data_IF_543683774730
#
_entry.id   IF_543683774730
#
_cell.length_a   1.000
_cell.length_b   1.000
_cell.length_c   1.000
_cell.angle_alpha   90.00
_cell.angle_beta   90.00
_cell.angle_gamma   90.00
#
_symmetry.space_group_name_H-M   'P 1'
#
loop_
_entity.id
_entity.type
_entity.pdbx_description
1 polymer ?
#
# COMPACT_ATOMS: atom_id res chain seq x y z
N UNK A 1 -9.91 -1.10 -2.53
CA UNK A 1 -8.58 0.05 -2.61
C UNK A 1 -7.91 0.58 -2.90
N UNK A 2 -6.97 -0.73 -3.69
CA UNK A 2 -5.57 -0.69 -4.40
C UNK A 2 -5.53 -1.39 -6.03
N UNK A 3 -5.73 -1.75 -6.99
CA UNK A 3 -5.37 -2.71 -7.65
C UNK A 3 -3.78 -2.95 -7.79
N UNK A 4 -4.13 -4.40 -8.62
CA UNK A 4 -2.93 -4.85 -8.78
C UNK A 4 -2.03 -3.93 -10.13
N UNK A 5 -2.95 -3.49 -11.24
CA UNK A 5 -2.68 -2.27 -12.27
C UNK A 5 -1.66 -1.50 -11.84
N UNK A 6 -2.18 -0.62 -10.69
CA UNK A 6 -1.73 0.24 -9.89
C UNK A 6 -0.70 0.46 -9.06
N UNK A 7 -0.50 -0.95 -8.70
CA UNK A 7 0.95 -1.45 -8.11
C UNK A 7 1.99 -1.68 -9.02
N UNK A 8 1.77 -2.11 -10.18
CA UNK A 8 2.37 -1.99 -11.17
C UNK A 8 2.74 -0.95 -11.79
N UNK A 9 2.01 0.08 -12.08
CA UNK A 9 2.18 1.10 -12.72
C UNK A 9 3.37 1.73 -11.82
N UNK A 10 2.84 1.70 -10.38
CA UNK A 10 3.66 2.44 -9.58
C UNK A 10 5.08 1.83 -9.36
N UNK A 11 5.51 0.93 -9.19
CA UNK A 11 6.70 0.10 -9.07
C UNK A 11 7.17 -0.09 -10.44
N UNK A 12 6.77 0.34 -11.47
CA UNK A 12 7.50 -0.18 -12.75
C UNK A 12 7.38 -1.16 -13.48
N UNK A 13 6.42 -2.18 -12.51
CA UNK A 13 6.63 -3.80 -13.34
C UNK A 13 6.49 -4.27 -14.13
N UNK A 14 6.52 -4.40 -15.17
CA UNK A 14 6.21 -4.75 -16.77
C UNK A 14 6.47 -6.23 -17.11
N UNK A 15 6.66 -7.34 -15.82
CA UNK A 15 6.13 -8.96 -15.65
C UNK A 15 5.20 -9.11 -15.24
N UNK A 16 4.77 -10.14 -15.55
CA UNK A 16 3.67 -10.70 -15.31
C UNK A 16 3.82 -11.76 -14.37
N UNK A 17 5.36 -12.40 -13.66
CA UNK A 17 5.48 -13.59 -13.27
C UNK A 17 5.26 -13.43 -11.62
N UNK A 18 5.20 -12.47 -11.08
CA UNK A 18 5.38 -11.94 -10.16
C UNK A 18 3.57 -11.33 -9.63
N UNK A 19 2.67 -11.71 -10.85
CA UNK A 19 1.68 -11.38 -10.17
C UNK A 19 0.77 -11.18 -9.09
N UNK A 20 0.96 -13.16 -8.99
CA UNK A 20 0.43 -13.68 -7.55
C UNK A 20 1.26 -13.14 -6.67
N UNK A 21 2.32 -12.61 -6.39
CA UNK A 21 2.98 -12.32 -5.13
C UNK A 21 2.56 -10.80 -4.96
N UNK A 22 2.41 -10.34 -5.92
CA UNK A 22 2.10 -8.71 -5.55
C UNK A 22 1.00 -8.83 -5.14
N UNK A 23 -0.34 -9.67 -5.63
CA UNK A 23 -1.51 -9.64 -5.27
C UNK A 23 -1.50 -10.30 -3.72
N UNK A 24 -0.56 -10.88 -3.24
CA UNK A 24 -0.63 -11.29 -1.74
C UNK A 24 0.02 -10.51 -1.02
N UNK A 25 0.84 -9.43 -1.46
CA UNK A 25 1.67 -8.22 -1.09
C UNK A 25 0.20 -7.27 -0.80
N UNK A 26 -0.53 -7.10 -1.88
CA UNK A 26 -1.71 -6.39 -1.89
C UNK A 26 -2.49 -6.32 -0.46
N UNK A 27 -3.08 -7.71 -0.58
CA UNK A 27 -3.86 -8.47 0.30
C UNK A 27 -3.21 -8.05 1.74
N UNK A 28 -2.05 -8.52 1.79
CA UNK A 28 -1.42 -8.08 3.44
C UNK A 28 -1.16 -6.78 3.80
N UNK A 29 -1.00 -5.73 2.65
CA UNK A 29 -1.14 -4.53 3.12
C UNK A 29 -2.32 -4.08 3.53
N UNK A 30 -3.51 -4.62 2.49
CA UNK A 30 -4.78 -3.66 3.31
C UNK A 30 -5.19 -4.22 5.02
N UNK A 31 -4.64 -5.29 4.79
CA UNK A 31 -4.97 -6.01 6.48
C UNK A 31 -4.17 -5.04 7.38
N UNK A 32 -2.76 -5.30 7.08
CA UNK A 32 -1.87 -4.36 7.78
C UNK A 32 -2.53 -2.75 8.36
N UNK A 33 -2.83 -2.19 6.87
CA UNK A 33 -3.54 -0.92 7.32
C UNK A 33 -4.82 -0.84 8.08
N UNK A 34 -5.03 -1.64 8.21
CA UNK A 34 -6.89 -2.15 9.13
C UNK A 34 -6.46 -1.89 10.09
N UNK A 35 -5.70 -2.65 10.40
CA UNK A 35 -5.31 -3.46 12.21
C UNK A 35 -4.66 -2.19 12.74
N UNK A 36 -3.77 -1.36 12.04
CA UNK A 36 -2.68 -0.49 12.28
C UNK A 36 -3.21 0.91 12.50
N UNK A 37 -4.81 1.60 12.01
CA UNK A 37 -5.72 2.13 11.82
C UNK A 37 -6.88 2.31 12.64
N UNK A 38 -6.87 0.48 12.84
CA UNK A 38 -8.67 0.64 13.64
C UNK A 38 -9.44 0.60 12.80
N UNK A 39 -9.23 0.81 11.44
CA UNK A 39 -10.87 1.52 10.70
C UNK A 39 -10.90 0.54 9.45
N UNK A 40 -12.45 0.68 9.11
CA UNK A 40 -12.58 0.06 7.80
C UNK A 40 -12.50 0.82 7.00
N UNK A 41 -12.66 0.32 5.52
CA UNK A 41 -11.97 1.15 4.34
C UNK A 41 -12.83 0.46 3.20
N UNK A 42 -14.29 0.77 3.40
CA UNK A 42 -15.39 0.41 2.09
C UNK A 42 -14.65 0.83 0.36
N UNK A 43 -15.30 0.34 -0.30
CA UNK A 43 -14.80 0.73 -1.67
C UNK A 43 -15.97 1.95 -2.30
N UNK A 44 -17.12 2.04 -0.93
CA UNK A 44 -18.06 2.81 -1.59
C UNK A 44 -18.64 3.87 -0.51
N UNK A 45 -18.83 4.97 -0.43
CA UNK A 45 -19.05 5.91 0.77
C UNK A 45 -20.38 5.59 1.10
N UNK A 46 -20.65 6.62 1.83
CA UNK A 46 -22.60 6.35 2.31
C UNK A 46 -23.30 6.98 1.57
N UNK A 47 -22.82 7.90 0.57
CA UNK A 47 -23.86 8.37 -0.35
C UNK A 47 -23.52 7.35 -1.19
N UNK A 48 -23.25 6.08 -1.51
CA UNK A 48 -22.92 5.46 -2.12
C UNK A 48 -21.93 6.07 -3.79
N UNK A 49 -20.99 6.91 -3.26
CA UNK A 49 -19.90 7.20 -4.72
C UNK A 49 -18.75 6.20 -3.98
N UNK A 50 -17.68 6.40 -5.07
CA UNK A 50 -16.72 5.89 -5.25
C UNK A 50 -15.86 6.33 -3.68
N UNK A 51 -15.77 5.62 -2.34
CA UNK A 51 -14.40 6.18 -1.95
C UNK A 51 -12.94 6.80 -2.21
N UNK A 52 -13.00 7.73 -2.01
CA UNK A 52 -11.47 8.48 -2.07
C UNK A 52 -10.37 8.52 -1.06
N UNK A 53 -9.43 7.35 -1.39
CA UNK A 53 -8.55 7.06 -0.44
C UNK A 53 -7.31 7.53 -0.73
N UNK A 54 -6.97 8.50 -0.91
CA UNK A 54 -5.47 9.21 -1.59
C UNK A 54 -4.04 8.76 -0.57
N UNK A 55 -4.42 9.04 0.44
CA UNK A 55 -3.28 8.93 1.64
C UNK A 55 -3.04 7.67 1.81
N UNK A 56 -4.17 6.58 1.81
CA UNK A 56 -4.00 5.12 2.09
C UNK A 56 -3.40 4.87 0.61
N UNK A 57 -3.91 4.81 -0.13
CA UNK A 57 -3.14 4.35 -1.24
C UNK A 57 -1.47 4.77 -1.81
N UNK A 58 -1.06 5.95 -1.38
CA UNK A 58 0.03 6.47 -0.92
C UNK A 58 0.95 5.72 -0.29
N UNK A 59 0.28 5.13 1.10
CA UNK A 59 1.28 4.48 2.01
C UNK A 59 1.20 2.88 1.38
N UNK A 60 -0.33 2.05 1.26
CA UNK A 60 -0.22 0.96 0.89
C UNK A 60 0.77 0.52 -0.46
N UNK A 61 1.14 2.06 -1.31
CA UNK A 61 2.20 1.57 -2.76
C UNK A 61 3.24 1.95 -2.08
N UNK A 62 3.66 2.20 -1.04
CA UNK A 62 5.29 2.66 -0.41
C UNK A 62 5.54 1.36 -0.08
N UNK A 63 4.50 0.53 0.73
CA UNK A 63 4.61 -0.57 1.77
C UNK A 63 4.58 -1.70 0.89
N UNK A 64 4.10 -1.66 0.12
CA UNK A 64 3.51 -3.32 -1.17
C UNK A 64 5.23 -3.43 -2.25
N UNK A 65 5.66 -2.02 -2.08
CA UNK A 65 7.03 -2.10 -3.23
C UNK A 65 8.05 -2.11 -2.23
N UNK A 66 7.75 -1.85 -0.65
CA UNK A 66 9.03 -1.80 0.15
C UNK A 66 9.00 -3.76 0.07
N UNK A 67 7.78 -4.25 0.36
CA UNK A 67 8.12 -5.56 0.70
C UNK A 67 8.34 -6.49 -0.71
N UNK A 68 8.21 -6.11 -1.82
CA UNK A 68 8.44 -6.85 -3.19
C UNK A 68 10.07 -6.65 -3.47
N UNK A 69 10.75 -5.45 -3.01
CA UNK A 69 12.15 -5.16 -3.22
C UNK A 69 12.63 -6.11 -2.25
N UNK A 70 12.22 -6.19 -0.91
CA UNK A 70 12.90 -6.83 0.18
C UNK A 70 13.47 -8.64 0.22
N UNK A 71 12.11 -9.06 -1.23
CA UNK A 71 12.30 -10.43 -1.59
C UNK A 71 13.93 -10.18 -2.22
N UNK A 72 14.25 -9.61 -2.46
CA UNK A 72 15.66 -9.20 -3.43
C UNK A 72 16.51 -8.96 -2.47
N UNK A 73 18.28 -9.56 -2.31
CA UNK A 73 18.74 -8.97 -1.56
C UNK A 73 19.88 -7.78 -1.52
N UNK A 74 19.30 -6.97 -2.57
CA UNK A 74 19.78 -5.67 -2.69
C UNK A 74 19.23 -4.26 -2.31
N UNK A 75 20.34 -4.00 -1.68
CA UNK A 75 19.95 -2.54 -0.70
C UNK A 75 18.72 -2.30 0.43
N UNK A 76 19.45 -1.90 1.43
CA UNK A 76 18.50 -1.87 2.45
C UNK A 76 17.40 -0.48 2.23
N UNK A 77 16.42 -0.53 3.12
CA UNK A 77 15.33 0.67 3.47
C UNK A 77 15.95 2.08 3.65
N UNK A 78 16.23 2.91 3.52
CA UNK A 78 16.65 4.66 3.36
C UNK A 78 15.69 4.86 5.02
N UNK A 79 16.43 5.41 5.45
CA UNK A 79 15.80 6.36 6.74
C UNK A 79 15.10 6.80 6.32
N UNK A 80 14.80 7.78 4.59
CA UNK A 80 13.79 8.28 4.16
C UNK A 80 12.20 7.70 3.88
N UNK A 81 12.13 6.32 3.97
CA UNK A 81 11.10 5.49 3.78
C UNK A 81 10.52 5.32 4.78
N UNK A 82 11.16 5.23 6.61
CA UNK A 82 10.92 4.59 7.46
C UNK A 82 10.06 6.22 7.85
N UNK A 83 10.83 7.29 7.96
CA UNK A 83 10.09 8.60 7.79
C UNK A 83 8.58 9.17 7.45
N UNK A 84 8.67 8.37 5.82
CA UNK A 84 7.74 9.13 4.95
C UNK A 84 6.07 7.91 5.45
N UNK A 85 6.93 6.72 5.75
CA UNK A 85 5.70 5.92 6.25
C UNK A 85 5.29 5.89 7.40
N UNK A 86 6.41 6.51 8.38
CA UNK A 86 5.69 7.12 10.04
C UNK A 86 4.93 8.03 9.87
N UNK A 87 5.31 8.91 9.11
CA UNK A 87 4.51 10.32 8.79
C UNK A 87 3.08 9.74 8.40
N UNK A 88 2.98 8.90 7.36
CA UNK A 88 1.58 8.71 6.65
C UNK A 88 0.86 7.81 7.38
N UNK A 89 1.31 6.84 8.27
CA UNK A 89 0.65 6.95 9.19
C UNK A 89 0.03 7.52 10.69
N UNK A 90 1.02 7.90 10.90
CA UNK A 90 0.62 9.25 11.74
C UNK A 90 -1.07 9.87 11.87
N UNK A 91 -0.78 10.35 10.31
CA UNK A 91 -1.92 10.99 9.50
C UNK A 91 -3.36 9.99 9.29
N UNK A 92 -3.03 9.11 8.83
CA UNK A 92 -4.18 8.14 9.05
C UNK A 92 -4.56 7.42 10.07
N UNK A 93 -3.82 7.15 11.59
CA UNK A 93 -4.29 7.30 12.77
C UNK A 93 -5.26 8.21 13.35
N UNK A 94 -5.07 9.58 12.96
CA UNK A 94 -5.91 10.62 13.56
C UNK A 94 -6.86 11.13 12.55
N UNK A 95 -6.85 10.67 11.54
CA UNK A 95 -7.73 11.36 10.34
C UNK A 95 -9.06 10.68 10.90
#
# INVERSE_FOLDING_TARGET
>A
MITLKEVKEYARIDIDEDDQLLQNCITAAVEYLKNATGKEYPETDESGNKANYALEKIYLQLLIAYWYEKRTPAGGVGEDFNFMTRSLMLQLQNK
#
